data_IF_328337001304
#
_entry.id   IF_328337001304
#
_cell.length_a   1.000
_cell.length_b   1.000
_cell.length_c   1.000
_cell.angle_alpha   90.00
_cell.angle_beta   90.00
_cell.angle_gamma   90.00
#
_symmetry.space_group_name_H-M   'P 1'
#
loop_
_entity.id
_entity.type
_entity.pdbx_description
1 polymer ?
#
# COMPACT_ATOMS: atom_id res chain seq x y z
N UNK A 1 -22.61 -8.57 -7.90
CA UNK A 1 -21.84 -8.67 -6.50
C UNK A 1 -20.03 -8.10 -6.65
N UNK A 2 -19.29 -9.12 -7.61
CA UNK A 2 -17.96 -9.38 -7.41
C UNK A 2 -17.43 -7.75 -8.02
N UNK A 3 -17.67 -7.17 -9.26
CA UNK A 3 -16.92 -6.05 -9.33
C UNK A 3 -17.00 -4.62 -8.25
N UNK A 4 -17.96 -4.42 -7.95
CA UNK A 4 -18.31 -3.63 -6.67
C UNK A 4 -17.50 -3.73 -5.53
N UNK A 5 -17.20 -4.94 -5.20
CA UNK A 5 -16.70 -5.17 -4.06
C UNK A 5 -15.05 -4.94 -4.61
N UNK A 6 -14.72 -5.64 -5.57
CA UNK A 6 -13.56 -5.32 -5.96
C UNK A 6 -12.73 -3.92 -6.51
N UNK A 7 -13.94 -3.43 -6.62
CA UNK A 7 -13.70 -1.63 -6.59
C UNK A 7 -13.55 -1.15 -5.73
N UNK A 8 -14.06 -1.69 -4.38
CA UNK A 8 -14.35 -1.12 -2.71
C UNK A 8 -12.92 -1.56 -2.32
N UNK A 9 -12.43 -2.42 -3.09
CA UNK A 9 -11.64 -3.22 -1.31
C UNK A 9 -10.02 -2.67 -2.28
N UNK A 10 -9.92 -2.51 -3.44
CA UNK A 10 -8.91 -1.30 -4.58
C UNK A 10 -8.86 0.13 -4.11
N UNK A 11 -10.11 0.75 -3.43
CA UNK A 11 -10.60 1.81 -2.84
C UNK A 11 -9.92 2.54 -1.70
N UNK A 12 -10.24 1.42 -0.62
CA UNK A 12 -9.72 0.98 0.29
C UNK A 12 -8.22 0.64 0.72
N UNK A 13 -7.54 0.16 0.25
CA UNK A 13 -6.18 -0.08 -0.25
C UNK A 13 -5.41 1.73 -0.59
N UNK A 14 -6.18 2.10 -1.69
CA UNK A 14 -5.41 3.41 -2.18
C UNK A 14 -5.33 4.09 -1.10
N UNK A 15 -6.37 4.65 -0.58
CA UNK A 15 -6.98 5.27 0.32
C UNK A 15 -5.72 5.33 1.47
N UNK A 16 -5.76 4.27 2.08
CA UNK A 16 -4.45 3.70 2.98
C UNK A 16 -3.30 3.87 2.83
N UNK A 17 -2.99 3.67 1.62
CA UNK A 17 -1.37 4.26 0.53
C UNK A 17 -0.96 5.68 0.67
N UNK A 18 -2.73 6.75 1.07
CA UNK A 18 -2.28 7.82 0.92
C UNK A 18 -1.60 8.25 -0.74
N UNK A 19 -2.29 6.68 -1.85
CA UNK A 19 -2.25 7.83 -3.18
C UNK A 19 -2.76 8.85 -4.10
N UNK A 20 -3.68 8.40 -2.94
CA UNK A 20 -5.36 9.45 -4.14
C UNK A 20 -5.50 10.76 -3.62
N UNK A 21 -5.43 11.68 -4.44
CA UNK A 21 -5.72 13.33 -3.86
C UNK A 21 -7.02 13.25 -4.33
N UNK A 22 -7.64 14.05 -3.73
CA UNK A 22 -9.15 14.68 -3.75
C UNK A 22 -9.12 15.90 -3.72
N UNK A 23 -9.82 16.37 -4.71
CA UNK A 23 -9.84 17.82 -5.15
C UNK A 23 -11.45 18.46 -4.27
N UNK A 24 -12.68 17.63 -4.64
CA UNK A 24 -13.73 17.96 -4.39
C UNK A 24 -14.52 16.51 -4.53
N UNK A 25 -15.56 16.40 -3.48
CA UNK A 25 -16.11 15.37 -3.23
C UNK A 25 -15.49 13.87 -2.55
N UNK A 26 -14.81 13.81 -1.43
CA UNK A 26 -14.10 12.34 -1.20
C UNK A 26 -15.17 11.32 -1.06
N UNK A 27 -14.51 10.32 -1.44
CA UNK A 27 -15.43 9.04 -1.36
C UNK A 27 -15.84 8.68 0.26
N UNK A 28 -17.26 8.40 0.82
CA UNK A 28 -17.65 8.04 1.94
C UNK A 28 -16.24 6.91 2.96
N UNK A 29 -15.75 6.26 2.29
CA UNK A 29 -14.57 5.52 2.83
C UNK A 29 -13.51 6.29 3.47
N UNK A 30 -13.40 7.52 3.20
CA UNK A 30 -12.25 8.59 3.54
C UNK A 30 -12.55 8.91 5.16
N UNK A 31 -13.95 8.75 5.43
CA UNK A 31 -13.81 9.28 7.00
C UNK A 31 -13.48 7.86 8.19
N UNK A 32 -13.19 6.36 7.16
CA UNK A 32 -13.09 5.28 8.27
C UNK A 32 -11.36 4.77 8.15
N UNK A 33 -10.96 5.04 6.85
CA UNK A 33 -9.78 4.88 6.47
C UNK A 33 -8.92 5.86 6.56
N UNK A 34 -7.82 5.75 7.50
CA UNK A 34 -6.76 6.67 7.52
C UNK A 34 -5.47 6.04 6.33
N UNK A 35 -4.89 7.21 5.99
CA UNK A 35 -3.75 7.07 5.18
C UNK A 35 -2.34 6.54 6.18
N UNK A 36 -1.63 5.61 5.94
CA UNK A 36 -0.88 4.61 7.31
C UNK A 36 0.57 5.39 6.77
N UNK A 37 0.92 6.62 5.49
CA UNK A 37 1.91 6.94 4.75
C UNK A 37 2.18 8.56 5.21
N UNK A 38 0.68 8.66 6.38
CA UNK A 38 1.18 10.41 6.61
C UNK A 38 2.20 10.31 7.81
N UNK A 39 2.99 11.57 7.85
CA UNK A 39 3.90 11.53 8.96
C UNK A 39 4.31 11.30 9.98
N UNK A 40 5.22 10.38 10.62
CA UNK A 40 5.26 9.67 11.69
C UNK A 40 4.41 8.48 12.05
N UNK A 41 3.94 7.91 11.27
CA UNK A 41 3.40 6.30 10.87
C UNK A 41 4.55 5.61 10.55
N UNK A 42 3.85 4.31 11.13
CA UNK A 42 4.79 3.09 11.28
C UNK A 42 5.39 2.90 9.58
N UNK A 43 4.07 2.91 8.61
CA UNK A 43 4.60 2.79 6.76
C UNK A 43 5.86 3.79 6.29
N UNK A 44 5.02 5.02 6.71
CA UNK A 44 6.13 5.99 6.13
C UNK A 44 7.47 5.73 6.97
N UNK A 45 7.54 5.47 8.24
CA UNK A 45 8.92 5.37 9.07
C UNK A 45 9.74 4.16 8.10
N UNK A 46 8.56 3.19 7.92
CA UNK A 46 9.26 1.85 7.36
C UNK A 46 9.65 1.98 5.95
N UNK A 47 9.12 2.78 5.46
CA UNK A 47 9.16 3.28 3.74
C UNK A 47 11.13 3.74 3.28
N UNK A 48 10.71 5.03 4.68
CA UNK A 48 12.12 6.04 4.94
C UNK A 48 13.47 5.26 4.83
N UNK A 49 12.87 3.81 6.36
CA UNK A 49 14.18 3.13 6.28
C UNK A 49 14.98 2.16 5.01
N UNK A 50 13.67 1.74 4.34
CA UNK A 50 14.06 1.00 2.98
C UNK A 50 14.78 1.72 2.44
N UNK A 51 14.17 3.05 1.99
CA UNK A 51 15.19 4.33 1.17
C UNK A 51 16.01 4.39 1.34
N UNK A 52 16.82 4.41 2.85
CA UNK A 52 17.74 4.99 3.47
C UNK A 52 18.93 3.83 3.35
N UNK A 53 18.48 2.39 4.00
CA UNK A 53 18.81 1.08 3.69
C UNK A 53 19.39 1.34 1.97
N UNK A 54 18.85 2.02 1.02
CA UNK A 54 18.96 1.51 -0.51
C UNK A 54 20.00 2.78 -1.02
N UNK A 55 19.88 3.49 -0.34
CA UNK A 55 21.08 4.63 -0.74
C UNK A 55 22.16 4.33 -0.36
N UNK A 56 22.80 3.92 0.88
CA UNK A 56 23.52 3.37 1.31
C UNK A 56 24.67 2.02 0.88
N UNK A 57 23.48 1.27 0.07
CA UNK A 57 23.83 0.72 -0.52
C UNK A 57 24.31 0.74 -1.61
N UNK A 58 23.68 1.53 -2.28
CA UNK A 58 23.56 2.62 -4.11
C UNK A 58 25.37 2.98 -3.39
N UNK A 59 25.66 3.57 -2.68
CA UNK A 59 26.82 3.97 -2.34
C UNK A 59 27.84 3.23 -2.44
N UNK A 60 28.13 1.61 -1.81
CA UNK A 60 28.72 0.75 -1.23
C UNK A 60 29.00 -0.42 -2.52
N UNK A 61 27.74 0.28 -3.25
CA UNK A 61 28.05 -0.87 -5.00
C UNK A 61 29.09 0.37 -5.41
N UNK A 62 28.96 1.52 -5.42
CA UNK A 62 29.65 2.78 -6.67
C UNK A 62 28.87 2.68 -7.47
N UNK A 63 28.10 2.89 -7.19
CA UNK A 63 26.60 3.22 -8.15
C UNK A 63 26.12 4.72 -7.99
N UNK A 64 27.19 5.57 -8.65
CA UNK A 64 27.04 7.24 -8.57
C UNK A 64 25.58 7.75 -8.95
N UNK A 65 24.45 7.44 -7.93
CA UNK A 65 23.28 7.97 -8.22
C UNK A 65 22.01 7.07 -8.94
N UNK A 66 22.99 6.05 -9.00
CA UNK A 66 22.31 4.62 -9.66
C UNK A 66 21.06 4.00 -9.16
N UNK A 67 20.11 4.10 -9.49
CA UNK A 67 19.33 3.16 -8.99
C UNK A 67 20.04 1.37 -9.13
N UNK A 68 19.74 0.34 -8.07
CA UNK A 68 19.98 -0.82 -8.22
C UNK A 68 18.66 -1.88 -8.85
N UNK A 69 18.35 -2.56 -10.14
CA UNK A 69 17.51 -3.12 -10.77
C UNK A 69 17.36 -4.10 -9.55
N UNK A 70 18.17 -5.38 -8.91
CA UNK A 70 17.79 -6.15 -8.33
C UNK A 70 16.95 -5.54 -7.16
N UNK A 71 17.53 -4.72 -6.53
CA UNK A 71 16.80 -3.94 -5.39
C UNK A 71 15.53 -3.41 -5.58
N UNK A 72 15.42 -2.80 -6.56
CA UNK A 72 13.96 -2.23 -7.21
C UNK A 72 13.17 -3.17 -7.55
N UNK A 73 13.19 -4.46 -8.29
CA UNK A 73 12.61 -5.87 -8.26
C UNK A 73 12.64 -6.47 -6.96
N UNK A 74 13.06 -6.09 -6.02
CA UNK A 74 13.09 -6.41 -4.93
C UNK A 74 11.50 -5.87 -3.60
N UNK A 75 11.96 -4.29 -4.13
CA UNK A 75 10.84 -3.58 -3.31
C UNK A 75 9.21 -4.25 -4.49
N UNK A 76 9.17 -3.98 -5.74
CA UNK A 76 8.41 -4.31 -6.45
C UNK A 76 7.45 -5.80 -5.67
N UNK A 77 8.26 -6.53 -5.89
CA UNK A 77 7.46 -7.77 -5.52
C UNK A 77 7.18 -7.92 -4.26
N UNK A 78 7.78 -7.50 -3.28
CA UNK A 78 7.06 -7.11 -2.03
C UNK A 78 5.96 -6.20 -1.81
N UNK A 79 5.84 -5.31 -2.84
CA UNK A 79 4.34 -4.39 -3.17
C UNK A 79 3.80 -5.30 -3.63
N UNK A 80 4.12 -6.17 -4.59
CA UNK A 80 2.82 -6.84 -5.45
C UNK A 80 2.57 -7.73 -4.32
N UNK A 81 3.03 -8.48 -3.61
CA UNK A 81 2.70 -9.75 -1.97
C UNK A 81 2.19 -9.03 -1.51
N UNK A 82 2.09 -7.62 -1.00
CA UNK A 82 1.41 -6.88 -0.24
C UNK A 82 0.07 -6.46 -0.33
N UNK A 83 0.00 -6.12 -1.69
CA UNK A 83 -1.59 -5.60 -1.91
C UNK A 83 -1.96 -7.03 -2.58
N UNK A 84 -1.64 -8.15 -3.22
CA UNK A 84 -2.17 -9.28 -2.87
C UNK A 84 -2.60 -9.92 -1.47
N UNK A 85 -1.82 -9.87 -0.68
CA UNK A 85 -2.22 -10.18 0.81
C UNK A 85 -3.56 -9.44 1.33
N UNK A 86 -3.52 -7.94 1.41
CA UNK A 86 -4.51 -6.93 1.89
C UNK A 86 -5.92 -7.05 1.00
N UNK A 87 -5.63 -7.26 -0.42
CA UNK A 87 -6.90 -7.92 -1.04
C UNK A 87 -7.64 -9.15 -0.57
N UNK A 88 -6.81 -10.27 -0.39
CA UNK A 88 -7.35 -10.94 0.32
C UNK A 88 -8.09 -10.95 2.08
N UNK A 89 -7.46 -10.53 2.38
CA UNK A 89 -7.54 -10.13 3.95
C UNK A 89 -8.63 -9.14 4.12
N UNK A 90 -9.14 -8.45 2.81
CA UNK A 90 -10.44 -7.88 3.07
C UNK A 90 -11.56 -8.66 2.94
N UNK A 91 -11.07 -10.15 1.74
CA UNK A 91 -12.22 -10.55 1.42
C UNK A 91 -12.54 -11.58 2.17
N UNK A 92 -11.94 -12.07 3.65
CA UNK A 92 -12.02 -12.82 4.41
C UNK A 92 -12.53 -12.15 5.30
N UNK A 93 -11.89 -10.63 5.61
CA UNK A 93 -13.22 -9.98 6.53
C UNK A 93 -14.78 -9.55 6.40
N UNK A 94 -14.84 -9.61 5.06
CA UNK A 94 -16.40 -9.58 4.37
C UNK A 94 -16.63 -10.85 4.73
N UNK A 95 -15.71 -12.37 4.61
CA UNK A 95 -16.76 -13.27 4.47
C UNK A 95 -17.00 -13.85 5.93
N UNK A 96 -16.19 -13.30 7.09
CA UNK A 96 -16.48 -13.60 8.41
C UNK A 96 -17.07 -12.20 9.32
N UNK A 97 -17.46 -11.61 8.58
CA UNK A 97 -17.95 -10.49 9.40
C UNK A 97 -19.81 -10.66 9.05
N UNK A 98 -19.95 -11.69 8.56
CA UNK A 98 -21.66 -12.05 8.32
C UNK A 98 -22.48 -11.21 7.32
N UNK A 99 -21.56 -10.60 6.47
CA UNK A 99 -22.44 -9.60 4.90
C UNK A 99 -22.55 -11.07 4.07
N UNK A 100 -22.36 -11.92 4.47
CA UNK A 100 -22.74 -13.44 3.23
C UNK A 100 -24.01 -13.38 3.59
N UNK A 101 -24.52 -13.58 5.01
CA UNK A 101 -25.49 -14.75 5.31
C UNK A 101 -26.80 -14.14 5.76
N UNK A 102 -27.07 -12.45 5.10
CA UNK A 102 -28.68 -11.51 5.20
C UNK A 102 -28.84 -11.72 3.74
#
# INVERSE_FOLDING_TARGET
MNRVMEVRKKLIYDLMNGTLEFKDNPPEECKYVEDEFLEGKVCEQAYTEIMNAYHRLCERLGMDGKEDEDIEIIIDKYEVITETLCMKMFDYGVLFSGLLDK
#
